data_IF_652575349150
#
_entry.id   IF_652575349150
#
_cell.length_a   1.000
_cell.length_b   1.000
_cell.length_c   1.000
_cell.angle_alpha   90.00
_cell.angle_beta   90.00
_cell.angle_gamma   90.00
#
_symmetry.space_group_name_H-M   'P 1'
#
loop_
_entity.id
_entity.type
_entity.pdbx_description
1 polymer ?
#
# COMPACT_ATOMS: atom_id res chain seq x y z
N UNK A 1 -10.11 -8.61 7.35
CA UNK A 1 -8.58 -8.01 7.98
C UNK A 1 -8.09 -8.59 9.40
N UNK A 2 -7.12 -8.98 9.65
CA UNK A 2 -6.34 -9.02 10.94
C UNK A 2 -5.80 -7.61 11.34
N UNK A 3 -5.67 -7.81 12.22
CA UNK A 3 -4.77 -6.56 13.39
C UNK A 3 -4.25 -7.17 14.41
N UNK A 4 -2.78 -6.75 14.78
CA UNK A 4 -1.96 -7.69 16.57
C UNK A 4 -0.51 -6.22 17.41
N UNK A 5 -1.13 -6.43 18.09
CA UNK A 5 -0.25 -5.51 18.80
C UNK A 5 1.08 -6.25 18.78
N UNK A 6 2.02 -6.25 18.56
CA UNK A 6 3.40 -6.98 19.26
C UNK A 6 4.31 -7.26 17.65
N UNK A 7 5.16 -8.25 18.18
CA UNK A 7 5.65 -8.69 17.36
C UNK A 7 5.13 -9.82 16.04
N UNK A 8 5.54 -9.88 14.58
CA UNK A 8 5.05 -10.68 13.67
C UNK A 8 4.18 -11.95 13.74
N UNK A 9 5.35 -12.79 14.91
CA UNK A 9 4.84 -14.18 15.24
C UNK A 9 2.97 -14.05 16.02
N UNK A 10 2.66 -12.82 16.39
CA UNK A 10 1.46 -12.90 17.42
C UNK A 10 0.25 -12.39 15.95
N UNK A 11 0.88 -12.11 14.79
CA UNK A 11 -0.06 -11.62 13.70
C UNK A 11 -0.15 -13.10 13.11
N UNK A 12 1.08 -13.88 12.78
CA UNK A 12 1.19 -15.32 12.44
C UNK A 12 0.23 -16.15 12.90
N UNK A 13 0.41 -16.01 14.35
CA UNK A 13 -0.10 -16.81 15.32
C UNK A 13 -2.40 -16.65 14.81
N UNK A 14 -2.52 -15.75 14.92
CA UNK A 14 -3.43 -15.32 14.88
C UNK A 14 -4.67 -15.56 13.41
N UNK A 15 -3.47 -15.56 12.37
CA UNK A 15 -4.00 -15.83 10.92
C UNK A 15 -3.89 -17.36 11.14
N UNK A 16 -3.34 -18.17 12.08
CA UNK A 16 -3.31 -19.94 11.87
C UNK A 16 -4.93 -19.80 12.71
N UNK A 17 -5.25 -18.84 13.80
CA UNK A 17 -6.59 -19.21 14.54
C UNK A 17 -7.57 -18.03 13.65
N UNK A 18 -7.55 -17.77 12.75
CA UNK A 18 -8.70 -17.25 12.04
C UNK A 18 -7.89 -16.75 10.48
N UNK A 19 -7.85 -17.67 9.82
CA UNK A 19 -7.60 -18.02 8.35
C UNK A 19 -8.00 -16.61 7.48
N UNK A 20 -7.48 -15.93 7.01
CA UNK A 20 -7.98 -14.98 5.73
C UNK A 20 -7.63 -15.78 4.35
N UNK A 21 -9.16 -15.99 3.44
CA UNK A 21 -8.71 -16.69 2.11
C UNK A 21 -8.72 -15.72 1.36
N UNK A 22 -8.70 -15.81 0.27
CA UNK A 22 -8.26 -14.63 -0.55
C UNK A 22 -7.31 -14.79 -1.75
N UNK A 23 -7.39 -14.35 -2.66
CA UNK A 23 -6.48 -14.57 -4.17
C UNK A 23 -5.44 -13.19 -4.23
N UNK A 24 -5.64 -11.93 -3.43
CA UNK A 24 -5.14 -11.20 -3.17
C UNK A 24 -5.12 -10.56 -1.95
N UNK A 25 -3.79 -9.90 -1.57
CA UNK A 25 -3.38 -9.72 0.20
C UNK A 25 -2.84 -8.30 0.00
N UNK A 26 -2.81 -7.70 0.88
CA UNK A 26 -1.89 -6.48 1.54
C UNK A 26 -1.96 -6.59 2.89
N UNK A 27 -0.20 -6.17 3.40
CA UNK A 27 0.00 -6.31 4.77
C UNK A 27 0.91 -5.18 4.93
N UNK A 28 1.71 -5.14 6.31
CA UNK A 28 2.36 -4.67 7.19
C UNK A 28 3.09 -4.73 8.30
N UNK A 29 4.04 -4.86 8.90
CA UNK A 29 4.65 -4.40 10.16
C UNK A 29 4.70 -3.07 10.13
N UNK A 30 3.86 -2.76 11.06
CA UNK A 30 4.31 -1.08 11.48
C UNK A 30 5.43 -0.35 12.06
N UNK A 31 5.98 0.61 11.71
CA UNK A 31 6.72 1.09 12.19
C UNK A 31 6.20 2.66 12.95
N UNK A 32 5.93 3.02 14.14
CA UNK A 32 4.77 3.79 15.01
C UNK A 32 5.76 5.33 14.73
N UNK A 33 4.84 5.64 14.12
CA UNK A 33 5.46 7.53 13.83
C UNK A 33 4.68 8.56 13.87
N UNK A 34 3.28 7.97 14.14
CA UNK A 34 2.56 8.57 14.25
C UNK A 34 0.95 8.24 15.38
N UNK A 35 0.66 8.33 16.38
CA UNK A 35 0.04 7.69 17.57
C UNK A 35 0.34 6.56 18.13
N UNK A 36 0.11 6.35 18.94
CA UNK A 36 0.82 5.11 20.47
C UNK A 36 0.74 3.13 19.43
N UNK A 37 1.41 2.76 19.84
CA UNK A 37 1.41 1.29 19.28
C UNK A 37 0.10 0.69 19.94
N UNK A 38 -1.46 0.49 18.95
CA UNK A 38 -2.48 -0.18 19.36
C UNK A 38 -3.12 -1.18 17.97
N UNK A 39 -3.62 -1.90 18.49
CA UNK A 39 -4.71 -2.52 16.99
C UNK A 39 -5.26 -1.41 15.88
N UNK A 40 -5.65 -0.08 16.95
CA UNK A 40 -6.38 0.77 15.63
C UNK A 40 -5.65 1.15 14.94
N UNK A 41 -4.07 1.65 15.38
CA UNK A 41 -3.09 2.60 14.60
C UNK A 41 -2.31 1.53 14.21
N UNK A 42 -2.44 0.20 13.96
CA UNK A 42 -2.13 -0.60 13.29
C UNK A 42 -2.58 -0.77 11.54
N UNK A 43 -2.02 -0.95 10.35
CA UNK A 43 -1.85 -1.27 9.05
C UNK A 43 -3.02 -2.56 8.95
N UNK A 44 -3.66 -2.69 8.22
CA UNK A 44 -4.42 -1.74 7.00
C UNK A 44 -4.93 -0.97 7.59
N UNK A 45 -5.66 -0.10 6.84
CA UNK A 45 -6.48 1.21 7.23
C UNK A 45 -7.31 1.10 6.32
N UNK A 46 -8.94 1.39 6.81
CA UNK A 46 -9.84 0.90 6.03
C UNK A 46 -11.34 2.56 6.05
N UNK A 47 -11.23 2.58 4.97
CA UNK A 47 -12.46 3.70 4.84
C UNK A 47 -13.26 2.86 3.27
N UNK A 48 -14.59 2.38 4.26
CA UNK A 48 -15.70 1.53 3.69
C UNK A 48 -15.01 0.06 2.96
N UNK A 49 -14.83 0.31 2.03
CA UNK A 49 -14.77 -0.53 0.91
C UNK A 49 -13.21 -0.66 0.69
N UNK A 50 -12.03 0.60 0.81
CA UNK A 50 -10.88 0.90 0.28
C UNK A 50 -10.14 0.99 1.42
N UNK A 51 -9.09 -0.04 1.12
CA UNK A 51 -8.29 -0.55 2.37
C UNK A 51 -6.85 -0.31 2.03
N UNK A 52 -6.01 0.56 3.16
CA UNK A 52 -4.64 1.01 2.56
C UNK A 52 -3.41 0.43 3.21
N UNK A 53 -2.50 0.42 3.21
CA UNK A 53 -1.02 0.72 3.55
C UNK A 53 -0.36 1.44 3.36
N UNK A 54 0.79 1.54 3.94
CA UNK A 54 1.55 2.89 3.83
C UNK A 54 2.73 3.22 4.81
N UNK A 55 4.09 2.65 3.52
CA UNK A 55 5.61 4.06 4.45
C UNK A 55 5.55 4.85 4.49
N UNK A 56 6.14 5.95 5.35
CA UNK A 56 6.42 7.00 5.01
C UNK A 56 5.91 8.07 6.05
N UNK A 57 5.54 9.10 5.86
CA UNK A 57 4.89 10.27 6.71
C UNK A 57 3.91 11.19 5.74
N UNK A 58 3.01 11.50 5.97
CA UNK A 58 2.04 12.46 5.04
C UNK A 58 2.13 13.73 6.06
N UNK A 59 2.73 14.67 5.74
CA UNK A 59 3.31 15.95 6.20
C UNK A 59 1.64 16.98 6.58
N UNK A 60 1.12 16.94 5.14
CA UNK A 60 -0.38 17.45 5.07
C UNK A 60 -1.38 17.01 5.97
N UNK A 61 -1.22 15.48 6.74
CA UNK A 61 -2.33 15.03 7.05
C UNK A 61 -3.71 15.63 7.86
N UNK A 62 -3.00 16.36 8.90
CA UNK A 62 -3.91 17.44 9.72
C UNK A 62 -4.67 18.52 9.24
N UNK A 63 -4.87 19.10 8.17
CA UNK A 63 -5.67 19.91 7.35
C UNK A 63 -6.61 19.10 6.30
N UNK A 64 -5.96 17.91 5.18
CA UNK A 64 -6.73 16.83 4.89
C UNK A 64 -7.31 16.14 5.77
N UNK A 65 -7.29 15.87 7.31
CA UNK A 65 -8.16 14.94 7.88
C UNK A 65 -9.71 16.14 8.13
N UNK A 66 -9.27 17.44 8.80
CA UNK A 66 -10.25 18.82 8.94
C UNK A 66 -11.32 18.55 7.95
N UNK A 67 -10.70 18.08 6.87
CA UNK A 67 -11.45 19.21 5.38
C UNK A 67 -12.08 17.63 5.10
N UNK A 68 -11.68 16.36 5.48
CA UNK A 68 -12.20 15.07 5.67
C UNK A 68 -13.74 14.95 6.50
N UNK A 69 -13.32 14.87 7.42
CA UNK A 69 -14.18 15.28 8.62
C UNK A 69 -15.53 16.42 8.07
N UNK A 70 -15.46 17.25 7.59
CA UNK A 70 -16.23 18.26 7.23
C UNK A 70 -17.30 17.49 6.13
N UNK A 71 -16.67 16.65 5.10
CA UNK A 71 -17.36 15.52 4.26
C UNK A 71 -17.98 14.55 4.65
N UNK A 72 -17.91 14.78 6.18
CA UNK A 72 -18.86 13.60 6.95
C UNK A 72 -17.80 12.04 7.29
N UNK A 73 -16.60 12.44 6.82
CA UNK A 73 -15.77 11.08 7.27
C UNK A 73 -15.13 11.10 9.07
N UNK A 74 -15.41 9.62 9.69
CA UNK A 74 -14.94 9.67 11.04
C UNK A 74 -13.60 8.91 10.99
N UNK A 75 -13.02 9.42 11.84
CA UNK A 75 -11.43 8.98 12.11
C UNK A 75 -11.44 8.11 13.66
N UNK A 76 -11.11 6.78 13.13
CA UNK A 76 -10.96 6.03 14.00
C UNK A 76 -9.15 5.49 15.05
N UNK A 77 -8.46 6.21 14.19
CA UNK A 77 -7.00 6.03 14.41
C UNK A 77 -6.43 7.54 14.27
N UNK A 78 -5.26 7.41 15.12
CA UNK A 78 -4.06 8.52 15.11
C UNK A 78 -2.90 8.47 14.31
N UNK A 79 -3.15 7.66 12.89
CA UNK A 79 -2.34 7.55 12.29
C UNK A 79 -2.66 8.40 11.11
N UNK A 80 -1.47 9.23 9.90
CA UNK A 80 -1.51 9.85 9.20
C UNK A 80 -2.33 9.09 8.13
N UNK A 81 -2.02 7.33 7.97
CA UNK A 81 -2.21 6.87 6.82
C UNK A 81 -4.36 6.59 6.33
N UNK A 82 -4.99 7.08 7.73
CA UNK A 82 -6.15 6.71 7.62
C UNK A 82 -6.64 7.88 6.53
N UNK A 83 -5.69 9.02 6.47
CA UNK A 83 -5.92 9.86 5.80
C UNK A 83 -6.33 9.92 4.02
N UNK A 84 -5.25 8.93 3.77
CA UNK A 84 -5.00 8.34 2.06
C UNK A 84 -6.37 7.36 1.81
N UNK A 85 -6.85 6.47 2.84
CA UNK A 85 -8.21 5.33 2.37
C UNK A 85 -8.79 6.54 2.87
N UNK A 86 -9.73 7.85 3.59
CA UNK A 86 -10.78 8.66 3.47
C UNK A 86 -10.50 9.20 2.09
N UNK A 87 -9.45 9.85 1.75
CA UNK A 87 -9.29 10.50 0.53
C UNK A 87 -9.49 10.01 -0.81
N UNK A 88 -9.11 8.41 -1.13
CA UNK A 88 -9.03 7.92 -2.38
C UNK A 88 -10.75 7.54 -2.27
N UNK A 89 -11.17 6.90 -1.13
CA UNK A 89 -12.68 6.90 -1.00
C UNK A 89 -13.47 7.94 -1.72
N UNK A 90 -13.27 9.39 -0.80
CA UNK A 90 -13.68 10.68 -1.81
C UNK A 90 -13.66 10.70 -2.85
N UNK A 91 -12.60 10.70 -3.72
CA UNK A 91 -12.73 10.80 -4.99
C UNK A 91 -13.37 9.63 -5.88
N UNK A 92 -13.07 8.56 -5.14
CA UNK A 92 -13.70 7.55 -5.72
C UNK A 92 -15.16 7.43 -5.94
N UNK A 93 -16.05 8.11 -4.68
CA UNK A 93 -17.69 8.38 -5.15
C UNK A 93 -17.95 9.88 -6.24
N UNK A 94 -16.73 10.57 -6.44
CA UNK A 94 -16.82 11.60 -7.30
C UNK A 94 -16.72 10.81 -9.08
N UNK A 95 -16.78 9.34 -8.99
CA UNK A 95 -17.11 8.46 -10.01
C UNK A 95 -15.27 8.37 -10.67
N UNK A 96 -15.90 7.36 -11.56
CA UNK A 96 -14.66 6.71 -12.34
C UNK A 96 -14.15 5.79 -11.70
N UNK A 97 -12.65 5.13 -12.46
CA UNK A 97 -12.10 3.47 -11.64
C UNK A 97 -11.41 4.12 -10.29
N UNK A 98 -10.60 2.94 -9.61
CA UNK A 98 -10.07 3.63 -8.64
C UNK A 98 -8.91 3.84 -9.05
N UNK A 99 -8.00 3.23 -10.16
CA UNK A 99 -7.04 3.52 -10.93
C UNK A 99 -7.20 5.66 -11.14
N UNK A 100 -8.54 6.10 -11.55
CA UNK A 100 -8.50 7.75 -11.81
C UNK A 100 -8.64 7.79 -10.44
N UNK A 101 -9.53 7.59 -9.53
CA UNK A 101 -9.37 8.11 -7.77
C UNK A 101 -8.54 8.06 -7.12
N UNK A 102 -7.50 7.30 -7.94
CA UNK A 102 -5.90 7.48 -7.29
C UNK A 102 -5.14 8.09 -7.68
N UNK A 103 -5.58 8.49 -8.97
CA UNK A 103 -4.63 9.31 -10.16
C UNK A 103 -5.25 11.24 -9.73
N UNK A 104 -6.26 11.07 -8.86
CA UNK A 104 -6.80 12.23 -8.11
C UNK A 104 -6.40 12.72 -7.17
N UNK A 105 -6.41 11.55 -5.73
CA UNK A 105 -5.96 11.47 -4.65
C UNK A 105 -4.54 12.07 -4.20
N UNK A 106 -3.42 11.40 -5.08
CA UNK A 106 -2.10 11.47 -4.98
C UNK A 106 -1.58 12.74 -4.61
N UNK A 107 -1.63 13.24 -5.90
CA UNK A 107 -1.55 14.73 -5.74
C UNK A 107 -1.86 16.17 -5.00
N UNK A 108 -2.85 15.04 -4.15
CA UNK A 108 -3.48 16.52 -2.74
C UNK A 108 -2.26 15.81 -1.49
N UNK A 109 -1.57 14.92 -1.93
CA UNK A 109 -0.78 14.46 -0.81
C UNK A 109 0.33 14.74 -0.42
N UNK A 110 1.06 15.62 0.58
CA UNK A 110 2.68 16.12 0.81
C UNK A 110 3.27 15.22 1.51
N UNK A 111 4.85 15.14 1.39
CA UNK A 111 5.43 14.36 2.40
C UNK A 111 6.04 13.15 1.71
N UNK A 112 6.30 12.21 2.64
CA UNK A 112 7.38 10.90 1.76
C UNK A 112 6.47 9.84 1.95
N UNK A 113 5.86 9.11 0.79
CA UNK A 113 5.32 7.56 1.06
C UNK A 113 5.51 6.77 -0.16
N UNK A 114 4.97 5.34 0.10
CA UNK A 114 4.62 4.00 -0.72
C UNK A 114 4.08 3.58 -0.16
N UNK A 115 2.63 3.58 -1.09
CA UNK A 115 1.13 3.29 -0.48
C UNK A 115 0.46 2.33 -1.50
N UNK A 116 0.22 1.39 -0.70
CA UNK A 116 -0.59 -0.27 -1.40
C UNK A 116 -2.16 0.00 -0.99
N UNK A 117 -3.19 0.18 -2.23
CA UNK A 117 -4.30 0.38 -2.19
C UNK A 117 -5.18 -0.45 -2.74
N UNK A 118 -6.73 -1.26 -2.25
CA UNK A 118 -7.42 -2.06 -2.73
C UNK A 118 -8.71 -1.55 -2.30
N UNK A 119 -9.22 -1.71 -3.10
CA UNK A 119 -10.68 -1.75 -3.37
C UNK A 119 -11.50 -3.44 -3.06
N UNK A 120 -11.99 -4.00 -1.68
CA UNK A 120 -12.22 -5.22 -1.12
C UNK A 120 -13.48 -5.68 -2.39
N UNK A 121 -14.50 -4.72 -2.81
CA UNK A 121 -14.98 -5.04 -3.91
C UNK A 121 -14.59 -5.49 -5.01
N UNK A 122 -13.44 -5.26 -5.77
CA UNK A 122 -12.38 -5.40 -6.89
C UNK A 122 -11.34 -6.01 -6.40
N UNK A 123 -11.02 -6.88 -5.79
CA UNK A 123 -9.55 -7.52 -4.98
C UNK A 123 -8.84 -7.97 -6.24
N UNK A 124 -9.29 -8.09 -7.69
CA UNK A 124 -8.25 -8.44 -8.65
C UNK A 124 -7.00 -7.80 -8.71
N UNK A 125 -7.43 -5.95 -8.22
CA UNK A 125 -6.51 -4.85 -8.68
C UNK A 125 -6.14 -4.49 -7.47
N UNK A 126 -4.15 -4.03 -7.72
CA UNK A 126 -4.21 -3.45 -6.87
C UNK A 126 -3.74 -2.37 -7.37
N UNK A 127 -3.42 -0.87 -6.55
CA UNK A 127 -3.17 0.49 -6.88
C UNK A 127 -1.50 0.57 -6.20
N UNK A 128 -0.33 1.12 -6.29
CA UNK A 128 0.65 1.21 -5.75
C UNK A 128 0.97 2.65 -6.13
N UNK A 129 1.50 3.49 -5.36
CA UNK A 129 2.13 5.05 -5.20
C UNK A 129 3.46 5.15 -4.15
N UNK A 130 3.74 6.30 -5.36
CA UNK A 130 5.30 5.96 -4.62
C UNK A 130 5.93 7.81 -4.85
N UNK A 131 6.20 8.12 -3.52
CA UNK A 131 7.40 9.48 -3.61
C UNK A 131 7.96 9.43 -2.46
N UNK A 132 9.01 9.46 -2.50
CA UNK A 132 10.21 9.88 -1.40
C UNK A 132 10.92 8.23 -0.93
N UNK A 133 9.43 7.09 -0.51
CA UNK A 133 9.52 5.84 -0.07
C UNK A 133 9.62 4.83 -1.27
N UNK A 134 10.88 3.80 -1.23
CA UNK A 134 10.48 2.72 -1.92
C UNK A 134 9.82 1.87 -2.09
N UNK A 135 8.89 1.84 -3.15
CA UNK A 135 8.26 0.67 -3.81
C UNK A 135 8.46 -0.32 -4.84
N UNK A 136 8.68 -1.82 -5.22
CA UNK A 136 9.27 -2.33 -5.92
C UNK A 136 8.05 -3.60 -6.27
N UNK A 137 8.05 -3.68 -7.38
CA UNK A 137 7.07 -4.88 -8.10
C UNK A 137 7.67 -5.95 -8.62
N UNK A 138 7.74 -7.05 -7.94
CA UNK A 138 7.71 -8.58 -8.42
C UNK A 138 6.97 -9.32 -9.37
N UNK A 139 7.85 -9.38 -10.82
CA UNK A 139 7.02 -9.90 -12.02
C UNK A 139 7.10 -11.37 -11.59
N UNK A 140 5.65 -12.11 -11.31
CA UNK A 140 5.68 -13.27 -11.16
C UNK A 140 5.18 -14.08 -12.46
N UNK A 141 4.74 -15.53 -12.58
CA UNK A 141 3.97 -16.58 -13.33
C UNK A 141 2.30 -16.31 -12.83
N UNK A 142 1.30 -15.46 -13.62
CA UNK A 142 0.03 -15.74 -13.05
C UNK A 142 -0.09 -14.78 -12.01
N UNK A 143 0.54 -14.15 -11.29
CA UNK A 143 0.67 -13.41 -10.30
C UNK A 143 1.80 -12.40 -10.25
N UNK A 144 1.94 -11.21 -9.50
CA UNK A 144 2.33 -10.33 -9.57
C UNK A 144 2.60 -10.11 -8.07
N UNK A 145 3.47 -8.90 -7.31
CA UNK A 145 3.89 -8.55 -6.03
C UNK A 145 4.28 -7.00 -5.75
N UNK A 146 4.40 -6.58 -4.85
CA UNK A 146 4.96 -5.33 -4.10
C UNK A 146 5.27 -5.39 -2.58
N UNK A 147 6.00 -5.23 -2.74
CA UNK A 147 7.35 -4.89 -1.38
C UNK A 147 7.74 -3.77 -1.75
N UNK A 148 8.13 -2.81 -0.31
CA UNK A 148 9.43 -1.95 -0.02
C UNK A 148 10.37 -2.11 -0.40
N UNK A 149 11.06 -3.24 0.00
CA UNK A 149 12.24 -3.89 -0.57
C UNK A 149 12.39 -5.27 -1.15
N UNK A 150 12.61 -5.33 -2.51
CA UNK A 150 13.30 -6.87 -3.61
C UNK A 150 13.51 -7.48 -2.57
N UNK A 151 14.29 -7.63 -1.34
CA UNK A 151 14.99 -8.92 -0.87
C UNK A 151 13.76 -9.58 -0.07
N UNK A 152 12.30 -8.94 0.17
CA UNK A 152 10.91 -9.72 0.61
C UNK A 152 10.86 -10.15 -0.66
N UNK A 153 10.95 -10.46 -1.71
CA UNK A 153 9.96 -10.70 -2.98
C UNK A 153 11.37 -11.72 -3.78
N UNK A 154 12.55 -12.14 -3.53
CA UNK A 154 13.56 -12.92 -3.91
C UNK A 154 13.02 -14.68 -3.49
N UNK A 155 12.42 -15.22 -2.61
CA UNK A 155 12.10 -16.20 -2.53
C UNK A 155 10.85 -16.52 -3.42
N UNK A 156 10.46 -15.58 -4.19
CA UNK A 156 9.22 -16.18 -5.20
C UNK A 156 9.53 -15.39 -6.14
N UNK A 157 10.24 -14.08 -6.53
CA UNK A 157 11.18 -13.78 -7.56
C UNK A 157 12.24 -13.15 -7.91
N UNK A 158 12.92 -12.97 -9.47
CA UNK A 158 14.05 -12.32 -9.17
C UNK A 158 13.72 -11.29 -10.29
N UNK A 159 12.50 -11.30 -10.71
CA UNK A 159 11.91 -10.12 -12.28
C UNK A 159 11.59 -9.25 -11.42
N UNK A 160 12.30 -7.56 -11.50
CA UNK A 160 11.63 -6.52 -10.60
C UNK A 160 11.15 -5.31 -11.40
N UNK A 161 10.34 -4.42 -11.21
CA UNK A 161 10.32 -3.43 -11.86
C UNK A 161 10.81 -2.49 -10.46
N UNK A 162 11.60 -1.38 -10.25
CA UNK A 162 11.69 -0.64 -9.26
C UNK A 162 11.20 0.66 -10.02
N UNK A 163 9.71 1.42 -8.79
CA UNK A 163 9.08 2.13 -9.12
C UNK A 163 9.80 3.85 -8.87
N UNK A 164 9.59 4.97 -9.87
CA UNK A 164 9.99 6.02 -9.96
C UNK A 164 9.08 6.82 -9.08
N UNK A 165 9.68 7.82 -8.68
CA UNK A 165 9.64 8.89 -8.19
C UNK A 165 8.20 9.63 -8.83
N UNK A 166 6.72 9.97 -8.23
CA UNK A 166 5.67 10.39 -8.73
C UNK A 166 5.16 8.95 -8.90
N UNK A 167 5.46 7.97 -9.33
CA UNK A 167 5.24 6.97 -10.12
C UNK A 167 3.57 6.33 -9.19
N UNK A 168 2.46 5.56 -10.38
CA UNK A 168 1.62 4.99 -9.59
C UNK A 168 1.32 4.13 -10.67
N UNK A 169 1.39 2.52 -10.11
CA UNK A 169 0.98 1.63 -10.58
C UNK A 169 -0.37 0.69 -10.70
N UNK A 170 -0.85 0.34 -11.63
CA UNK A 170 -2.36 -0.70 -11.56
C UNK A 170 -1.59 -2.06 -11.58
N UNK A 171 -1.70 -2.90 -10.82
CA UNK A 171 -1.51 -4.33 -10.85
C UNK A 171 -2.57 -5.19 -10.87
N UNK A 172 -2.18 -6.25 -11.35
CA UNK A 172 -3.08 -7.16 -11.40
C UNK A 172 -2.45 -8.38 -11.47
N UNK A 173 -2.94 -9.75 -11.39
CA UNK A 173 -1.91 -10.78 -11.64
C UNK A 173 -1.62 -11.21 -13.30
N UNK A 174 -1.44 -10.11 -13.96
CA UNK A 174 -1.40 -10.41 -15.56
C UNK A 174 -0.74 -9.31 -16.12
N UNK A 175 -1.02 -8.00 -15.62
CA UNK A 175 -0.52 -6.80 -15.69
C UNK A 175 -0.15 -5.78 -15.04
N UNK A 176 0.47 -4.82 -15.18
CA UNK A 176 1.47 -4.23 -14.74
C UNK A 176 1.53 -2.51 -15.38
N UNK A 177 0.80 -1.88 -15.50
CA UNK A 177 0.53 -0.33 -15.89
C UNK A 177 0.82 0.53 -14.92
N UNK A 178 1.79 1.61 -15.30
CA UNK A 178 2.58 2.57 -14.57
C UNK A 178 2.18 3.81 -15.03
N UNK A 179 2.18 4.71 -14.40
CA UNK A 179 1.41 6.38 -14.85
C UNK A 179 2.43 7.24 -14.31
N UNK A 180 3.40 8.05 -14.60
CA UNK A 180 4.36 9.13 -13.93
C UNK A 180 2.91 10.52 -13.13
N UNK A 181 3.95 10.88 -12.61
CA UNK A 181 3.44 12.51 -12.28
C UNK A 181 2.43 13.47 -12.72
N UNK A 182 2.16 13.04 -14.18
CA UNK A 182 1.51 14.01 -14.87
C UNK A 182 0.26 13.04 -15.40
N UNK A 183 0.47 11.69 -14.81
CA UNK A 183 -1.26 10.87 -15.79
C UNK A 183 -0.75 9.93 -17.03
N UNK A 184 0.48 10.63 -17.39
CA UNK A 184 0.84 9.43 -18.64
C UNK A 184 1.07 8.55 -18.20
N UNK A 185 0.72 7.58 -19.27
CA UNK A 185 1.31 6.31 -19.21
C UNK A 185 2.83 5.71 -19.39
N UNK A 186 3.71 5.00 -18.73
CA UNK A 186 4.81 4.96 -19.26
C UNK A 186 5.47 3.80 -18.77
N UNK A 187 6.54 3.32 -19.32
CA UNK A 187 7.18 1.91 -19.06
C UNK A 187 8.40 2.39 -17.91
N UNK A 188 8.21 1.17 -17.56
CA UNK A 188 10.21 1.29 -16.56
C UNK A 188 10.44 -0.37 -17.03
N UNK A 189 11.95 0.00 -16.36
CA UNK A 189 12.71 -1.79 -16.47
C UNK A 189 12.37 -2.30 -15.98
N UNK A 190 12.32 -3.63 -16.22
CA UNK A 190 12.28 -5.17 -16.41
C UNK A 190 13.64 -5.59 -15.78
N UNK A 191 14.46 -5.80 -14.43
CA UNK A 191 15.44 -5.61 -13.99
C UNK A 191 15.36 -7.27 -13.71
N UNK A 192 16.64 -8.17 -13.70
CA UNK A 192 16.34 -9.33 -13.11
C UNK A 192 17.69 -9.11 -12.47
N UNK A 193 17.58 -9.09 -10.58
CA UNK A 193 18.07 -9.83 -9.41
C UNK A 193 18.74 -10.33 -9.60
N UNK A 194 20.36 -10.27 -9.23
CA UNK A 194 21.78 -11.06 -9.27
C UNK A 194 21.78 -10.93 -7.42
N UNK A 195 21.63 -10.52 -6.65
CA UNK A 195 21.21 -10.65 -4.93
C UNK A 195 20.91 -12.26 -4.71
N UNK A 196 21.50 -12.32 -4.19
CA UNK A 196 21.25 -14.16 -3.16
C UNK A 196 20.10 -13.77 -2.40
N UNK A 197 19.41 -14.13 -1.66
CA UNK A 197 18.61 -14.47 -0.86
C UNK A 197 19.30 -15.65 0.29
N UNK A 198 20.09 -15.02 1.30
CA UNK A 198 20.47 -15.60 2.47
C UNK A 198 19.64 -16.06 3.38
N UNK A 199 19.04 -16.98 3.47
CA UNK A 199 18.28 -17.11 4.88
C UNK A 199 18.97 -17.76 5.92
N UNK A 200 19.84 -17.36 6.54
CA UNK A 200 20.20 -16.66 7.25
C UNK A 200 20.67 -15.97 8.16
N UNK A 201 20.66 -14.37 7.27
CA UNK A 201 20.16 -13.28 7.66
C UNK A 201 19.13 -12.86 8.47
N UNK A 202 18.55 -14.26 9.46
CA UNK A 202 17.33 -12.85 10.01
C UNK A 202 17.54 -12.60 11.37
N UNK A 203 17.88 -10.93 10.62
CA UNK A 203 18.60 -10.23 12.07
C UNK A 203 16.86 -10.02 12.98
N UNK A 204 17.24 -10.77 14.56
CA UNK A 204 16.60 -10.42 15.66
C UNK A 204 16.15 -9.39 15.90
#
# INVERSE_FOLDING_TARGET
>A
RLRRLGKVQMLAQAAEEHPLHGGTGIAHTRWATHGEPSEANAHPHVSEHIVVVHNGIIENHEPLREALKARGYTFVSETDTEVIAHLVNWELKQGGTLREAVLRAIPQLRGAYGTVIMDSRHPDTLLAARSGSPLVIGLGMGENFIASDQLALLPVTRRFIFLEEGDIAEITRRSVNIFDKTGAEVKRQDIESNLQYDAGDKGI
#
